data_IF_449363641018
#
_entry.id   IF_449363641018
#
_cell.length_a   1.000
_cell.length_b   1.000
_cell.length_c   1.000
_cell.angle_alpha   90.00
_cell.angle_beta   90.00
_cell.angle_gamma   90.00
#
_symmetry.space_group_name_H-M   'P 1'
#
loop_
_entity.id
_entity.type
_entity.pdbx_description
1 polymer ?
#
# COMPACT_ATOMS: atom_id res chain seq x y z
N UNK A 1 5.45 7.00 47.83
CA UNK A 1 5.01 7.93 47.43
C UNK A 1 4.15 7.63 46.35
N UNK A 2 3.09 7.70 46.03
CA UNK A 2 1.54 7.56 45.13
C UNK A 2 1.57 8.05 44.01
N UNK A 3 2.02 8.10 43.15
CA UNK A 3 1.74 8.52 41.65
C UNK A 3 0.54 8.55 41.15
N UNK A 4 -0.34 9.19 41.56
CA UNK A 4 -1.48 9.73 40.81
C UNK A 4 -1.65 9.81 39.37
N UNK A 5 -2.02 8.73 38.65
CA UNK A 5 -2.79 8.91 37.20
C UNK A 5 -3.90 9.90 37.05
N UNK A 6 -3.14 10.98 36.21
CA UNK A 6 -3.98 11.92 35.61
C UNK A 6 -4.33 11.78 34.17
N UNK A 7 -5.43 10.27 33.90
CA UNK A 7 -5.48 10.12 32.72
C UNK A 7 -7.17 9.55 32.71
N UNK A 8 -8.20 10.70 33.05
CA UNK A 8 -9.38 10.30 33.21
C UNK A 8 -9.72 9.84 31.72
N UNK A 9 -9.12 8.65 31.56
CA UNK A 9 -9.88 7.63 29.97
C UNK A 9 -10.96 7.25 30.47
N UNK A 10 -11.79 8.57 29.89
CA UNK A 10 -13.44 8.25 29.37
C UNK A 10 -13.73 7.76 28.09
N UNK A 11 -13.24 6.51 28.10
CA UNK A 11 -13.29 5.67 26.85
C UNK A 11 -14.37 6.02 25.73
N UNK A 12 -14.27 6.90 24.55
CA UNK A 12 -15.51 6.94 24.05
C UNK A 12 -16.41 5.34 24.13
N UNK A 13 -17.71 5.93 24.01
CA UNK A 13 -18.45 4.47 24.11
C UNK A 13 -18.70 3.95 22.74
N UNK A 14 -17.81 4.00 21.37
CA UNK A 14 -17.74 3.54 20.72
C UNK A 14 -16.71 2.39 20.37
N UNK A 15 -15.95 2.82 21.02
CA UNK A 15 -14.39 2.42 21.27
C UNK A 15 -14.79 0.66 21.47
N UNK A 16 -15.13 -0.33 20.99
CA UNK A 16 -14.98 -1.41 21.21
C UNK A 16 -16.17 -2.01 20.99
N UNK A 17 -17.59 -1.59 20.36
CA UNK A 17 -18.84 -1.93 19.64
C UNK A 17 -18.39 -2.41 18.39
N UNK A 18 -19.17 -3.16 17.66
CA UNK A 18 -19.10 -4.05 16.76
C UNK A 18 -19.55 -2.77 15.69
N UNK A 19 -19.07 -2.60 14.51
CA UNK A 19 -19.71 -2.15 13.33
C UNK A 19 -21.15 -2.29 13.41
N UNK A 20 -21.78 -0.93 13.31
CA UNK A 20 -23.50 -2.09 12.99
C UNK A 20 -23.96 -2.15 11.57
N UNK A 21 -25.07 -3.35 11.74
CA UNK A 21 -25.12 -4.23 10.80
C UNK A 21 -25.65 -3.06 9.36
N UNK A 22 -25.08 -3.45 8.62
CA UNK A 22 -25.06 -2.63 6.91
C UNK A 22 -24.80 -1.36 6.74
N UNK A 23 -23.60 -0.99 7.73
CA UNK A 23 -23.00 0.28 7.99
C UNK A 23 -22.19 0.00 6.42
N UNK A 24 -22.07 1.00 5.27
CA UNK A 24 -21.06 1.25 4.75
C UNK A 24 -20.45 2.06 4.60
N UNK A 25 -18.68 2.25 4.85
CA UNK A 25 -18.09 3.31 5.27
C UNK A 25 -17.86 4.75 4.59
N UNK A 26 -17.87 5.85 5.46
CA UNK A 26 -18.25 6.89 4.24
C UNK A 26 -19.40 7.45 3.53
N UNK A 27 -20.32 6.05 3.31
CA UNK A 27 -21.28 6.83 2.53
C UNK A 27 -22.83 6.56 4.30
N UNK A 28 -22.79 6.20 4.86
CA UNK A 28 -23.14 6.50 6.17
C UNK A 28 -22.93 7.86 6.89
N UNK A 29 -22.35 8.48 6.56
CA UNK A 29 -21.94 10.10 6.80
C UNK A 29 -22.52 11.24 5.61
N UNK A 30 -22.96 10.56 4.34
CA UNK A 30 -22.77 11.32 3.17
C UNK A 30 -21.85 11.76 2.25
N UNK A 31 -21.00 10.79 2.86
CA UNK A 31 -19.16 11.39 2.08
C UNK A 31 -19.66 10.92 0.62
N UNK A 32 -19.16 11.03 -0.30
CA UNK A 32 -19.41 11.26 -1.79
C UNK A 32 -18.03 11.73 -2.42
N UNK A 33 -17.50 11.01 -2.96
CA UNK A 33 -16.30 11.20 -3.75
C UNK A 33 -16.17 12.45 -4.50
N UNK A 34 -15.93 13.45 -5.10
CA UNK A 34 -15.88 14.39 -6.15
C UNK A 34 -15.89 13.63 -7.18
N UNK A 35 -17.10 13.89 -7.83
CA UNK A 35 -17.16 13.23 -9.64
C UNK A 35 -16.18 14.21 -10.16
N UNK A 36 -14.75 13.44 -10.79
CA UNK A 36 -13.90 14.10 -11.92
C UNK A 36 -14.53 14.01 -13.30
N UNK A 37 -13.66 14.68 -14.30
CA UNK A 37 -14.08 14.36 -15.73
C UNK A 37 -13.95 13.19 -16.11
N UNK A 38 -13.33 12.14 -15.29
CA UNK A 38 -13.46 11.16 -15.60
C UNK A 38 -14.25 10.01 -15.09
N UNK A 39 -14.94 10.36 -13.72
CA UNK A 39 -16.02 9.55 -13.89
C UNK A 39 -17.45 9.41 -14.45
N UNK A 40 -17.46 11.07 -15.04
CA UNK A 40 -18.51 11.33 -16.18
C UNK A 40 -18.43 11.06 -17.45
N UNK A 41 -17.58 11.18 -17.76
CA UNK A 41 -17.46 11.16 -19.43
C UNK A 41 -17.60 12.29 -20.17
N UNK A 42 -17.66 12.34 -21.31
CA UNK A 42 -17.55 13.26 -22.44
C UNK A 42 -19.27 13.72 -22.45
N UNK A 43 -19.68 14.43 -21.92
CA UNK A 43 -20.83 15.19 -21.96
C UNK A 43 -21.90 14.68 -20.91
N UNK A 44 -22.29 15.62 -19.72
CA UNK A 44 -23.72 15.57 -19.12
C UNK A 44 -24.28 16.52 -20.01
N UNK A 45 -25.64 15.82 -20.28
CA UNK A 45 -26.79 16.76 -20.70
C UNK A 45 -27.10 18.02 -19.87
N UNK A 46 -27.67 18.88 -20.01
CA UNK A 46 -28.12 20.37 -19.12
C UNK A 46 -29.20 19.56 -18.47
N UNK A 47 -30.09 18.88 -18.69
CA UNK A 47 -31.46 18.18 -17.97
C UNK A 47 -31.21 17.48 -17.11
N UNK A 48 -29.81 17.08 -16.50
CA UNK A 48 -29.51 16.17 -15.92
C UNK A 48 -29.75 16.48 -14.64
N UNK A 49 -31.34 16.13 -14.12
CA UNK A 49 -31.95 16.65 -12.44
C UNK A 49 -30.64 16.19 -11.37
N UNK A 50 -30.20 17.18 -11.00
CA UNK A 50 -28.78 16.88 -9.86
C UNK A 50 -29.85 16.07 -8.57
N UNK A 51 -29.28 14.90 -7.62
CA UNK A 51 -29.30 14.87 -6.43
C UNK A 51 -30.55 14.34 -5.81
N UNK A 52 -30.23 12.78 -5.61
CA UNK A 52 -30.40 12.47 -4.60
C UNK A 52 -29.78 10.92 -4.01
N UNK A 53 -28.91 10.95 -3.52
CA UNK A 53 -28.66 9.82 -2.55
C UNK A 53 -28.09 8.50 -3.57
N UNK A 54 -27.08 9.20 -4.53
CA UNK A 54 -26.83 7.89 -5.24
C UNK A 54 -26.22 6.83 -4.79
N UNK A 55 -26.53 6.13 -4.05
CA UNK A 55 -26.48 4.49 -3.89
C UNK A 55 -26.43 3.73 -5.99
N UNK A 56 -25.49 3.88 -6.21
CA UNK A 56 -24.96 2.74 -7.21
C UNK A 56 -25.56 1.85 -6.91
N UNK A 57 -26.06 0.65 -7.47
CA UNK A 57 -26.22 -0.72 -6.52
C UNK A 57 -24.87 -1.06 -7.45
N UNK A 58 -24.94 -1.89 -6.02
CA UNK A 58 -23.85 -3.19 -5.62
C UNK A 58 -23.58 -4.01 -7.07
N UNK A 59 -23.68 -3.38 -7.90
CA UNK A 59 -22.41 -4.76 -8.45
C UNK A 59 -21.55 -5.41 -7.90
N UNK A 60 -21.81 -6.41 -7.32
CA UNK A 60 -20.74 -6.74 -6.34
C UNK A 60 -19.28 -6.96 -7.31
N UNK A 61 -18.89 -6.29 -7.29
CA UNK A 61 -17.28 -6.09 -7.63
C UNK A 61 -16.42 -7.18 -6.22
N UNK A 62 -16.89 -8.35 -6.69
CA UNK A 62 -15.94 -9.16 -6.48
C UNK A 62 -14.58 -9.33 -7.28
N UNK A 63 -14.04 -7.82 -7.36
CA UNK A 63 -12.64 -7.76 -7.86
C UNK A 63 -12.24 -7.22 -6.71
N UNK A 64 -11.04 -8.12 -6.58
CA UNK A 64 -9.75 -8.02 -5.39
C UNK A 64 -8.87 -7.21 -6.69
N UNK A 65 -9.40 -5.84 -6.95
CA UNK A 65 -9.06 -4.58 -7.37
C UNK A 65 -8.60 -4.22 -5.95
N UNK A 66 -7.36 -4.46 -5.47
CA UNK A 66 -6.45 -3.97 -4.68
C UNK A 66 -6.66 -2.85 -5.14
N UNK A 67 -7.29 -1.41 -4.27
CA UNK A 67 -6.45 -0.51 -4.59
C UNK A 67 -5.19 0.00 -4.97
N UNK A 68 -5.12 0.41 -6.37
CA UNK A 68 -4.04 0.81 -6.63
C UNK A 68 -2.88 1.97 -6.11
N UNK A 69 -2.41 1.56 -5.43
CA UNK A 69 -1.39 2.37 -4.67
C UNK A 69 -0.67 3.61 -5.85
N UNK A 70 -1.54 4.57 -5.98
CA UNK A 70 -0.95 5.87 -6.59
C UNK A 70 -0.85 6.88 -5.88
N UNK A 71 -0.58 6.91 -4.88
CA UNK A 71 0.23 8.02 -3.89
C UNK A 71 1.43 8.00 -4.25
N UNK A 72 1.94 9.23 -4.41
CA UNK A 72 3.21 10.34 -4.69
C UNK A 72 4.12 9.17 -3.91
N UNK A 73 4.37 8.79 -2.66
CA UNK A 73 5.02 7.72 -2.08
C UNK A 73 5.14 6.45 -2.77
N UNK A 74 4.71 6.10 -3.78
CA UNK A 74 4.80 4.85 -4.31
C UNK A 74 5.32 5.17 -5.85
N UNK A 75 5.28 6.55 -6.24
CA UNK A 75 5.72 7.13 -7.53
C UNK A 75 7.30 7.38 -7.47
N UNK A 76 8.11 6.63 -8.09
CA UNK A 76 9.60 6.59 -8.67
C UNK A 76 9.45 7.84 -10.07
N UNK A 77 9.95 8.55 -10.12
CA UNK A 77 10.41 9.26 -11.36
C UNK A 77 10.59 8.30 -12.71
N UNK A 78 11.87 7.48 -12.13
CA UNK A 78 12.69 6.37 -12.97
C UNK A 78 12.11 5.26 -13.06
N UNK A 79 11.22 4.86 -12.20
CA UNK A 79 10.70 3.34 -12.28
C UNK A 79 9.30 3.65 -12.31
N UNK A 80 8.64 4.65 -12.02
CA UNK A 80 7.32 4.81 -12.36
C UNK A 80 6.29 4.16 -11.07
N UNK A 81 5.34 4.44 -10.49
CA UNK A 81 4.65 3.20 -9.53
C UNK A 81 5.22 1.91 -9.27
N UNK A 82 5.75 1.99 -8.12
CA UNK A 82 5.73 0.87 -7.10
C UNK A 82 4.99 -0.21 -7.28
N UNK A 83 5.16 -1.91 -7.52
CA UNK A 83 4.43 -2.39 -7.48
C UNK A 83 4.42 -3.45 -8.64
N UNK A 84 4.56 -4.61 -8.96
CA UNK A 84 3.60 -5.67 -10.12
C UNK A 84 2.83 -5.96 -10.93
N UNK A 85 3.02 -5.36 -11.49
CA UNK A 85 1.37 -5.87 -12.66
C UNK A 85 0.72 -6.75 -13.08
N UNK A 86 1.83 -7.72 -13.16
CA UNK A 86 1.66 -9.36 -13.89
C UNK A 86 1.10 -10.27 -12.27
N UNK A 87 0.70 -9.56 -11.16
CA UNK A 87 0.95 -10.56 -9.91
C UNK A 87 -0.72 -11.00 -9.59
N UNK A 88 -1.72 -10.53 -10.83
CA UNK A 88 -2.98 -10.98 -10.71
C UNK A 88 -3.13 -12.30 -11.40
N UNK A 89 -2.81 -12.13 -12.52
CA UNK A 89 -2.86 -13.70 -13.40
C UNK A 89 -2.32 -14.64 -13.05
N UNK A 90 -3.41 -16.14 -13.21
CA UNK A 90 -2.96 -17.71 -13.00
C UNK A 90 -1.65 -17.68 -13.41
N UNK A 91 -0.79 -18.74 -12.11
CA UNK A 91 0.48 -18.70 -12.52
C UNK A 91 0.56 -20.30 -12.86
N UNK A 92 1.50 -20.81 -13.49
CA UNK A 92 0.91 -22.01 -14.04
C UNK A 92 2.45 -22.84 -13.62
N UNK A 93 2.72 -24.22 -14.11
CA UNK A 93 4.25 -24.73 -13.76
C UNK A 93 5.22 -23.93 -14.92
N UNK A 94 4.52 -23.84 -15.91
CA UNK A 94 5.67 -23.27 -17.10
C UNK A 94 5.95 -21.95 -17.17
N UNK A 95 5.38 -20.89 -16.16
CA UNK A 95 5.82 -19.55 -15.76
C UNK A 95 6.94 -20.03 -14.77
N UNK A 96 6.50 -20.88 -13.95
CA UNK A 96 7.69 -21.19 -12.81
C UNK A 96 8.89 -21.01 -13.44
N UNK A 97 8.93 -22.30 -14.13
CA UNK A 97 9.98 -22.95 -15.33
C UNK A 97 10.69 -21.47 -16.07
N UNK A 98 10.22 -20.74 -16.65
CA UNK A 98 10.61 -19.72 -17.35
C UNK A 98 11.51 -18.86 -15.92
N UNK A 99 10.51 -18.31 -15.33
CA UNK A 99 11.16 -17.15 -13.77
C UNK A 99 12.42 -18.13 -13.41
N UNK A 100 12.35 -19.27 -13.52
CA UNK A 100 13.78 -19.55 -12.87
C UNK A 100 14.97 -19.93 -13.98
N UNK A 101 14.29 -20.21 -15.51
CA UNK A 101 15.71 -19.49 -16.67
C UNK A 101 15.93 -18.46 -16.58
N UNK A 102 14.95 -17.60 -16.36
CA UNK A 102 15.10 -16.11 -16.77
C UNK A 102 16.02 -16.09 -15.28
N UNK A 103 15.87 -15.86 -14.18
CA UNK A 103 16.34 -15.79 -13.20
C UNK A 103 18.01 -16.07 -12.82
N UNK A 104 18.10 -17.70 -13.76
CA UNK A 104 19.30 -18.45 -13.73
C UNK A 104 20.50 -17.64 -14.51
N UNK A 105 19.73 -16.60 -15.67
CA UNK A 105 20.63 -15.87 -17.07
C UNK A 105 21.08 -14.73 -16.21
N UNK A 106 20.10 -13.80 -15.55
CA UNK A 106 20.46 -12.78 -14.64
C UNK A 106 22.01 -13.00 -13.74
N UNK A 107 21.45 -13.93 -12.75
CA UNK A 107 22.31 -14.57 -11.67
C UNK A 107 23.71 -14.60 -12.22
N UNK A 108 23.83 -15.29 -13.82
CA UNK A 108 25.03 -15.35 -14.32
C UNK A 108 25.72 -14.21 -15.43
N UNK A 109 24.49 -13.10 -15.52
CA UNK A 109 24.81 -11.96 -16.00
C UNK A 109 25.50 -11.14 -14.82
N UNK A 110 25.39 -11.20 -13.72
CA UNK A 110 26.02 -10.62 -12.47
C UNK A 110 27.46 -11.22 -11.74
N UNK A 111 27.11 -12.39 -12.05
CA UNK A 111 28.77 -13.45 -11.32
C UNK A 111 29.87 -12.63 -11.19
N UNK A 112 30.14 -12.00 -12.75
CA UNK A 112 31.17 -11.43 -13.21
C UNK A 112 32.00 -10.54 -11.61
N UNK A 113 30.90 -9.49 -11.42
CA UNK A 113 31.31 -8.58 -10.58
C UNK A 113 30.46 -8.61 -9.16
N UNK A 114 30.14 -9.59 -8.96
CA UNK A 114 29.30 -10.03 -7.69
C UNK A 114 29.92 -10.05 -6.30
N UNK A 115 30.93 -10.65 -6.72
CA UNK A 115 31.56 -10.48 -4.93
C UNK A 115 32.40 -9.55 -4.59
N UNK A 116 32.83 -8.42 -5.82
CA UNK A 116 33.54 -7.32 -5.33
C UNK A 116 32.34 -6.44 -5.11
N UNK A 117 31.11 -6.39 -5.68
CA UNK A 117 29.98 -5.22 -5.62
C UNK A 117 29.37 -5.65 -4.30
N UNK A 118 28.90 -7.00 -3.73
CA UNK A 118 28.61 -7.06 -2.50
C UNK A 118 29.74 -7.45 -1.38
N UNK A 119 30.40 -7.42 -1.37
CA UNK A 119 31.92 -7.25 -0.41
C UNK A 119 31.69 -5.91 -0.13
N UNK A 120 31.90 -4.29 -1.44
CA UNK A 120 31.65 -3.39 -0.99
C UNK A 120 30.51 -2.93 -0.79
N UNK A 121 29.41 -3.25 -1.15
CA UNK A 121 28.09 -3.34 -0.76
C UNK A 121 28.13 -3.60 1.01
N UNK A 122 28.51 -4.63 1.16
CA UNK A 122 28.49 -5.25 2.81
C UNK A 122 29.33 -4.03 3.91
N UNK A 123 30.56 -3.72 3.19
CA UNK A 123 31.40 -2.65 4.16
C UNK A 123 30.55 -1.03 4.12
N UNK A 124 29.97 -0.79 2.94
CA UNK A 124 29.51 0.19 2.94
C UNK A 124 28.44 0.39 3.93
N UNK A 125 27.10 -0.58 4.07
CA UNK A 125 26.43 -0.92 5.06
C UNK A 125 26.94 -1.00 6.20
N UNK A 126 27.75 -1.31 6.55
CA UNK A 126 28.48 -1.65 8.13
C UNK A 126 29.06 -0.23 8.25
N UNK A 127 29.46 0.18 8.12
CA UNK A 127 30.10 1.35 7.99
C UNK A 127 28.74 2.54 8.11
N UNK A 128 28.08 2.81 7.19
CA UNK A 128 26.57 3.45 7.20
C UNK A 128 25.92 3.17 8.54
N UNK A 129 25.55 2.32 9.05
CA UNK A 129 25.04 1.26 10.49
C UNK A 129 25.93 1.37 11.84
N UNK A 130 27.16 2.05 11.48
CA UNK A 130 27.87 2.30 13.13
C UNK A 130 28.02 3.73 12.62
N UNK A 131 27.76 4.62 11.90
CA UNK A 131 27.99 5.79 11.97
C UNK A 131 26.33 6.39 11.90
N UNK A 132 25.22 5.86 11.60
CA UNK A 132 24.05 6.50 11.85
C UNK A 132 23.41 5.18 12.05
N UNK A 133 23.10 4.32 13.11
CA UNK A 133 22.69 3.35 13.65
C UNK A 133 21.19 3.77 13.57
N UNK A 134 20.09 2.93 13.65
CA UNK A 134 18.84 2.67 13.30
C UNK A 134 17.99 3.30 14.80
N UNK A 135 17.39 4.14 14.72
CA UNK A 135 16.46 4.60 16.06
C UNK A 135 16.48 3.44 17.25
N UNK A 136 15.73 2.81 16.46
CA UNK A 136 15.87 1.12 16.97
C UNK A 136 16.40 0.55 17.52
N UNK A 137 17.80 0.35 16.74
CA UNK A 137 19.04 0.30 17.53
C UNK A 137 20.03 0.36 18.37
N UNK A 138 19.12 1.82 18.78
CA UNK A 138 20.00 2.47 19.55
C UNK A 138 19.54 2.14 21.20
N UNK A 139 18.19 1.71 20.74
CA UNK A 139 17.16 1.23 22.39
C UNK A 139 17.24 0.32 22.42
N UNK A 140 17.98 -0.88 21.69
CA UNK A 140 17.74 -2.32 21.27
C UNK A 140 18.32 -3.01 22.89
N UNK A 141 19.65 -1.86 23.76
CA UNK A 141 19.57 -2.45 24.88
C UNK A 141 18.61 -2.02 26.12
N UNK A 142 17.34 -1.07 25.96
CA UNK A 142 16.88 -0.41 26.70
C UNK A 142 15.16 -0.87 26.56
N UNK A 143 15.08 -1.44 25.78
CA UNK A 143 13.48 -2.28 25.71
C UNK A 143 13.17 -3.37 25.86
#
# INVERSE_FOLDING_TARGET
MSVQSFVSKRKKHFIGLSAPLGYVPGLGRGATGFTTRSDIGPARDADDISDDRHAHNKKQKTDEEEEEDLNDANYDEFSGYGGSLCGKDPYDEDDKEADQIYDSIDKRMDEKRKERRELKLREDLEKYRQERPKIQQQFSDLK
#
